data_IF_795563856535
#
_entry.id   IF_795563856535
#
_cell.length_a   1.000
_cell.length_b   1.000
_cell.length_c   1.000
_cell.angle_alpha   90.00
_cell.angle_beta   90.00
_cell.angle_gamma   90.00
#
_symmetry.space_group_name_H-M   'P 1'
#
loop_
_entity.id
_entity.type
_entity.pdbx_description
1 polymer ?
#
# COMPACT_ATOMS: atom_id res chain seq x y z
N UNK A 1 -22.91 1.69 14.55
CA UNK A 1 -21.75 0.98 14.31
C UNK A 1 -21.80 1.61 12.21
N UNK A 2 -21.11 2.62 12.27
CA UNK A 2 -20.54 3.19 10.80
C UNK A 2 -19.83 2.48 10.02
N UNK A 3 -20.38 1.72 9.10
CA UNK A 3 -19.48 1.34 7.72
C UNK A 3 -19.26 2.47 6.81
N UNK A 4 -17.97 2.84 6.88
CA UNK A 4 -17.92 3.87 5.76
C UNK A 4 -17.64 3.09 4.79
N UNK A 5 -17.86 3.27 3.62
CA UNK A 5 -17.01 2.62 2.11
C UNK A 5 -16.37 3.48 1.54
N UNK A 6 -14.81 2.85 1.35
CA UNK A 6 -13.85 3.69 1.02
C UNK A 6 -13.88 2.53 -0.37
N UNK A 7 -13.68 3.50 -1.69
CA UNK A 7 -13.00 3.16 -2.80
C UNK A 7 -11.78 2.21 -2.73
N UNK A 8 -11.31 1.66 -3.77
CA UNK A 8 -9.79 0.67 -3.70
C UNK A 8 -9.35 2.05 -3.61
N UNK A 9 -7.98 2.11 -2.91
CA UNK A 9 -6.80 3.24 -3.10
C UNK A 9 -6.52 3.21 -4.44
N UNK A 10 -6.42 4.29 -5.09
CA UNK A 10 -5.58 4.34 -6.41
C UNK A 10 -4.23 4.23 -5.79
N UNK A 11 -3.38 4.14 -7.05
CA UNK A 11 -2.12 3.52 -7.04
C UNK A 11 -1.29 4.69 -5.92
N UNK A 12 -1.45 5.65 -6.22
CA UNK A 12 -0.50 6.73 -5.32
C UNK A 12 -0.83 6.46 -3.64
N UNK A 13 -2.50 6.04 -3.66
CA UNK A 13 -2.73 5.68 -1.68
C UNK A 13 -2.08 4.45 -1.67
N UNK A 14 -2.02 3.45 -2.59
CA UNK A 14 -0.93 2.52 -1.67
C UNK A 14 0.49 2.63 -2.01
N UNK A 15 0.78 3.28 -2.68
CA UNK A 15 2.26 4.02 -2.34
C UNK A 15 2.47 4.58 -1.05
N UNK A 16 1.66 5.78 -0.91
CA UNK A 16 1.93 6.42 0.37
C UNK A 16 1.69 5.23 1.54
N UNK A 17 0.99 4.73 1.44
CA UNK A 17 0.18 3.69 2.61
C UNK A 17 1.80 2.49 3.05
N UNK A 18 2.35 1.75 1.91
CA UNK A 18 4.24 1.13 1.73
C UNK A 18 4.89 1.98 2.30
N UNK A 19 4.95 3.57 1.81
CA UNK A 19 6.19 4.48 2.72
C UNK A 19 5.64 4.50 4.08
N UNK A 20 4.28 4.73 4.41
CA UNK A 20 4.70 4.65 5.83
C UNK A 20 4.76 3.60 7.19
N UNK A 21 4.85 2.65 6.30
CA UNK A 21 4.62 0.91 6.87
C UNK A 21 5.70 0.60 7.10
N UNK A 22 6.48 1.23 6.24
CA UNK A 22 8.25 0.73 5.40
C UNK A 22 8.90 1.91 6.33
N UNK A 23 8.57 3.13 6.98
CA UNK A 23 9.56 4.05 7.39
C UNK A 23 10.58 3.58 7.91
N UNK A 24 10.26 2.66 8.90
CA UNK A 24 11.22 2.24 9.77
C UNK A 24 12.12 1.05 9.41
N UNK A 25 12.25 0.44 8.46
CA UNK A 25 12.43 -0.77 8.04
C UNK A 25 14.04 -0.24 7.08
N UNK A 26 14.85 -1.58 6.90
CA UNK A 26 16.30 -0.74 6.32
C UNK A 26 15.39 -1.19 5.00
N UNK A 27 15.62 -0.61 3.75
CA UNK A 27 15.00 -0.50 2.21
C UNK A 27 16.07 -0.19 1.68
N UNK A 28 16.43 -1.42 0.57
CA UNK A 28 17.56 -1.65 -0.30
C UNK A 28 17.19 -0.08 -1.50
N UNK A 29 18.23 0.33 -1.59
CA UNK A 29 18.38 1.48 -2.69
C UNK A 29 17.98 1.59 -4.21
N UNK A 30 17.48 -0.08 -4.31
CA UNK A 30 16.83 -0.07 -5.86
C UNK A 30 15.46 -0.39 -5.66
N UNK A 31 14.69 -0.31 -4.39
CA UNK A 31 13.41 -0.41 -4.00
C UNK A 31 12.84 0.60 -4.79
N UNK A 32 11.64 0.39 -5.76
CA UNK A 32 10.74 1.23 -6.23
C UNK A 32 9.23 1.02 -5.64
N UNK A 33 9.15 1.75 -4.97
CA UNK A 33 8.07 1.33 -4.01
C UNK A 33 6.31 1.74 -5.20
N UNK A 34 6.74 2.25 -6.24
CA UNK A 34 5.42 2.54 -7.33
C UNK A 34 5.20 1.31 -8.24
N UNK A 35 5.88 0.32 -8.64
CA UNK A 35 6.29 -0.14 -8.33
C UNK A 35 4.94 -1.86 -8.36
N UNK A 36 5.96 -1.46 -6.51
CA UNK A 36 4.98 -2.61 -5.55
C UNK A 36 4.10 -2.18 -5.62
N UNK A 37 3.36 -0.94 -5.27
CA UNK A 37 2.38 -0.36 -5.31
C UNK A 37 0.93 -0.49 -6.41
N UNK A 38 1.90 -0.76 -7.73
CA UNK A 38 1.13 -1.33 -9.20
C UNK A 38 0.67 -2.80 -8.93
N UNK A 39 1.57 -3.66 -8.33
CA UNK A 39 1.26 -5.04 -8.23
C UNK A 39 0.44 -5.67 -7.12
N UNK A 40 0.14 -4.77 -5.88
CA UNK A 40 -1.00 -5.05 -5.24
C UNK A 40 -2.84 -4.51 -5.35
N UNK A 41 -2.58 -3.79 -6.94
CA UNK A 41 -3.98 -3.53 -7.69
C UNK A 41 -4.96 -4.67 -7.56
N UNK A 42 -6.38 -4.60 -6.92
CA UNK A 42 -6.91 -5.68 -6.47
C UNK A 42 -6.94 -6.15 -5.26
N UNK A 43 -5.97 -6.46 -4.77
CA UNK A 43 -5.58 -6.66 -3.18
C UNK A 43 -6.54 -5.34 -1.95
N UNK A 44 -7.31 -6.30 -1.43
CA UNK A 44 -7.69 -5.15 -0.20
C UNK A 44 -6.68 -5.05 0.67
N UNK A 45 -6.83 -3.67 1.71
CA UNK A 45 -5.70 -3.44 2.79
C UNK A 45 -5.64 -4.79 3.71
N UNK A 46 -6.79 -5.22 3.76
CA UNK A 46 -6.58 -6.34 4.87
C UNK A 46 -5.57 -7.83 4.02
N UNK A 47 -5.72 -7.59 2.71
CA UNK A 47 -4.71 -8.79 1.95
C UNK A 47 -3.37 -8.63 1.84
N UNK A 48 -3.07 -7.67 2.00
CA UNK A 48 -1.82 -6.70 1.70
C UNK A 48 -0.68 -6.75 3.44
N UNK A 49 -1.53 -7.05 4.16
CA UNK A 49 -1.40 -6.86 5.67
C UNK A 49 -1.31 -8.28 6.47
N UNK A 50 -1.42 -9.47 5.08
CA UNK A 50 -1.42 -10.64 5.92
C UNK A 50 0.26 -11.47 5.51
#
# INVERSE_FOLDING_TARGET
MNMIMVGLPYVENREKILTTLLAKEQIDEGLNLKEVANMTEGYTGEETLR
#
